data_IF_361417698674
#
_entry.id   IF_361417698674
#
_cell.length_a   1.000
_cell.length_b   1.000
_cell.length_c   1.000
_cell.angle_alpha   90.00
_cell.angle_beta   90.00
_cell.angle_gamma   90.00
#
_symmetry.space_group_name_H-M   'P 1'
#
loop_
_entity.id
_entity.type
_entity.pdbx_description
1 polymer ?
#
# COMPACT_ATOMS: atom_id res chain seq x y z
N UNK A 1 -17.49 13.22 20.18
CA UNK A 1 -16.60 13.32 18.83
C UNK A 1 -15.36 12.45 19.34
N UNK A 2 -14.99 11.03 18.11
CA UNK A 2 -14.33 9.86 17.94
C UNK A 2 -13.19 10.48 18.17
N UNK A 3 -11.86 10.64 18.87
CA UNK A 3 -10.95 10.95 19.10
C UNK A 3 -10.03 9.90 17.84
N UNK A 4 -8.99 10.80 17.28
CA UNK A 4 -8.46 10.22 15.65
C UNK A 4 -7.33 9.80 16.39
N UNK A 5 -7.21 8.24 15.89
CA UNK A 5 -6.55 7.37 16.09
C UNK A 5 -5.12 7.98 15.27
N UNK A 6 -3.77 8.37 16.55
CA UNK A 6 -2.48 8.79 16.38
C UNK A 6 -1.92 7.88 15.05
N UNK A 7 -2.24 6.32 14.81
CA UNK A 7 -1.46 5.32 14.39
C UNK A 7 -2.56 5.96 12.68
N UNK A 8 -3.58 5.55 12.62
CA UNK A 8 -4.32 6.03 11.44
C UNK A 8 -3.84 7.53 10.59
N UNK A 9 -3.44 8.40 11.58
CA UNK A 9 -2.33 9.67 11.03
C UNK A 9 -1.01 9.27 10.60
N UNK A 10 -0.57 8.14 11.19
CA UNK A 10 0.96 7.78 10.58
C UNK A 10 0.71 7.12 9.36
N UNK A 11 -0.47 6.20 9.36
CA UNK A 11 -0.60 5.07 8.12
C UNK A 11 -0.81 6.10 6.89
N UNK A 12 -1.78 7.28 6.61
CA UNK A 12 -2.25 8.52 6.06
C UNK A 12 -0.78 8.92 5.60
N UNK A 13 -0.23 9.62 6.72
CA UNK A 13 1.31 10.09 6.49
C UNK A 13 2.20 8.81 5.13
N UNK A 14 2.46 8.11 5.55
CA UNK A 14 2.84 7.13 5.15
C UNK A 14 2.30 7.13 3.80
N UNK A 15 1.31 6.54 3.61
CA UNK A 15 0.77 6.32 2.17
C UNK A 15 1.13 8.15 1.32
N UNK A 16 0.74 9.23 2.41
CA UNK A 16 1.21 10.38 1.42
C UNK A 16 2.40 10.41 0.92
N UNK A 17 2.93 10.01 1.89
CA UNK A 17 4.66 10.25 1.62
C UNK A 17 5.34 8.93 0.48
N UNK A 18 4.23 7.85 0.80
CA UNK A 18 4.88 6.76 -0.76
C UNK A 18 4.25 7.45 -1.66
N UNK A 19 3.01 7.96 -2.08
CA UNK A 19 2.17 8.63 -3.23
C UNK A 19 3.60 9.74 -4.32
N UNK A 20 4.25 10.64 -2.70
CA UNK A 20 4.98 11.61 -3.24
C UNK A 20 6.07 10.62 -3.81
N UNK A 21 6.71 10.25 -3.16
CA UNK A 21 7.95 9.46 -3.54
C UNK A 21 7.54 8.47 -4.98
N UNK A 22 6.81 8.02 -5.25
CA UNK A 22 6.89 6.92 -6.34
C UNK A 22 5.95 8.21 -7.56
N UNK A 23 5.77 8.69 -7.48
CA UNK A 23 5.10 9.87 -8.27
C UNK A 23 6.76 10.62 -8.91
N UNK A 24 7.33 11.17 -7.96
CA UNK A 24 8.53 11.99 -8.16
C UNK A 24 9.98 11.17 -8.95
N UNK A 25 9.91 9.72 -8.05
CA UNK A 25 11.35 9.16 -8.22
C UNK A 25 11.06 7.82 -9.12
N UNK A 26 9.97 7.23 -8.43
CA UNK A 26 10.11 5.70 -8.97
C UNK A 26 9.49 5.65 -10.29
N UNK A 27 8.70 6.67 -10.76
CA UNK A 27 7.71 6.87 -11.77
C UNK A 27 8.92 6.93 -12.65
N UNK A 28 9.78 7.77 -12.56
CA UNK A 28 10.87 8.10 -13.74
C UNK A 28 12.05 6.91 -14.17
N UNK A 29 12.08 5.70 -13.00
CA UNK A 29 12.58 4.28 -13.53
C UNK A 29 12.17 3.19 -12.94
N UNK A 30 10.90 3.44 -13.28
CA UNK A 30 9.75 2.53 -13.01
C UNK A 30 10.11 1.60 -13.75
N UNK A 31 10.48 0.73 -14.40
CA UNK A 31 11.08 -0.48 -15.11
C UNK A 31 12.25 -1.09 -13.79
N UNK A 32 13.07 -0.26 -13.48
CA UNK A 32 14.31 -0.31 -12.99
C UNK A 32 13.76 -0.62 -11.71
N UNK A 33 13.03 -0.38 -11.33
CA UNK A 33 12.10 -0.70 -9.75
C UNK A 33 11.73 -1.27 -9.64
N UNK A 34 10.95 -2.05 -10.99
CA UNK A 34 10.22 -3.53 -10.57
C UNK A 34 11.24 -4.37 -11.21
N UNK A 35 12.06 -4.39 -11.81
CA UNK A 35 13.37 -5.39 -12.12
C UNK A 35 14.34 -5.46 -10.77
N UNK A 36 14.52 -4.57 -10.17
CA UNK A 36 14.85 -4.59 -8.27
C UNK A 36 14.35 -5.53 -7.73
N UNK A 37 12.79 -4.94 -7.93
CA UNK A 37 11.99 -6.17 -6.73
C UNK A 37 11.91 -7.43 -7.09
N UNK A 38 12.09 -7.67 -8.68
CA UNK A 38 11.90 -8.98 -9.16
C UNK A 38 13.13 -9.38 -8.83
N UNK A 39 14.27 -9.22 -8.31
CA UNK A 39 15.85 -9.65 -8.27
C UNK A 39 16.02 -9.86 -6.87
N UNK A 40 15.12 -9.17 -6.00
CA UNK A 40 14.97 -9.41 -4.54
C UNK A 40 13.63 -10.34 -3.83
N UNK A 41 12.87 -10.76 -4.94
CA UNK A 41 11.92 -11.74 -4.96
C UNK A 41 12.55 -13.29 -4.31
N UNK A 42 11.97 -13.18 -2.95
CA UNK A 42 12.13 -14.79 -2.45
C UNK A 42 11.61 -15.63 -3.15
N UNK A 43 10.54 -15.32 -3.35
CA UNK A 43 9.54 -16.54 -3.85
C UNK A 43 9.24 -16.55 -5.51
N UNK A 44 9.77 -17.76 -5.96
CA UNK A 44 9.65 -17.54 -7.39
C UNK A 44 8.70 -17.44 -8.27
N UNK A 45 7.47 -17.51 -7.75
CA UNK A 45 6.21 -17.56 -8.35
C UNK A 45 5.68 -15.78 -8.09
N UNK A 46 6.58 -15.08 -7.29
CA UNK A 46 6.69 -13.67 -7.38
C UNK A 46 7.22 -12.79 -7.87
N UNK A 47 8.39 -13.58 -7.81
CA UNK A 47 9.63 -12.86 -8.91
C UNK A 47 9.10 -12.89 -10.58
N UNK A 48 8.39 -14.06 -10.96
CA UNK A 48 7.95 -14.28 -12.44
C UNK A 48 6.47 -13.43 -12.39
N UNK A 49 5.72 -13.57 -11.86
CA UNK A 49 4.58 -12.57 -11.82
C UNK A 49 5.44 -10.64 -11.57
N UNK A 50 6.60 -10.07 -10.87
CA UNK A 50 6.60 -9.29 -11.18
C UNK A 50 7.47 -9.16 -13.03
N UNK A 51 8.45 -9.61 -12.95
CA UNK A 51 8.90 -10.00 -14.68
C UNK A 51 7.81 -9.49 -15.46
N UNK A 52 7.00 -10.98 -15.29
CA UNK A 52 6.31 -10.87 -16.53
C UNK A 52 5.04 -10.03 -16.64
N UNK A 53 4.39 -9.44 -15.45
CA UNK A 53 3.21 -8.54 -15.58
C UNK A 53 3.41 -7.23 -15.20
N UNK A 54 4.49 -7.06 -14.20
CA UNK A 54 4.80 -5.80 -13.68
C UNK A 54 6.00 -5.08 -14.47
N UNK A 55 7.39 -5.46 -14.70
CA UNK A 55 8.34 -5.06 -16.07
C UNK A 55 7.33 -3.71 -17.04
N UNK A 56 6.68 -4.83 -17.60
CA UNK A 56 6.04 -4.74 -19.49
C UNK A 56 5.50 -3.39 -18.83
N UNK A 57 4.55 -3.24 -17.76
CA UNK A 57 3.48 -2.10 -17.30
C UNK A 57 3.97 -1.29 -16.36
N UNK A 58 5.54 -1.12 -16.51
CA UNK A 58 6.02 -0.15 -14.72
C UNK A 58 5.59 0.31 -14.67
N UNK A 59 5.55 1.86 -15.92
CA UNK A 59 5.03 3.10 -16.02
C UNK A 59 3.59 2.97 -15.19
N UNK A 60 2.51 2.25 -16.17
CA UNK A 60 1.08 1.70 -15.73
C UNK A 60 1.14 1.40 -14.11
N UNK A 61 1.40 0.90 -13.79
CA UNK A 61 1.30 -0.21 -12.78
C UNK A 61 1.73 1.29 -11.49
N UNK A 62 2.89 2.21 -11.94
CA UNK A 62 3.29 2.95 -10.67
C UNK A 62 2.34 4.01 -11.07
N UNK A 63 1.36 4.64 -11.87
CA UNK A 63 0.68 5.70 -12.36
C UNK A 63 -0.15 5.00 -11.09
N UNK A 64 -0.77 3.80 -11.53
CA UNK A 64 -1.87 3.09 -10.63
C UNK A 64 -1.83 3.25 -8.86
N UNK A 65 -0.14 2.73 -8.67
CA UNK A 65 0.22 2.57 -7.09
C UNK A 65 0.27 4.13 -6.85
N UNK A 66 0.86 4.86 -7.29
CA UNK A 66 0.84 6.63 -7.06
C UNK A 66 -1.15 6.80 -6.48
N UNK A 67 -2.14 6.98 -7.28
CA UNK A 67 -3.11 7.14 -7.34
C UNK A 67 -3.66 6.49 -6.36
N UNK A 68 -3.59 5.54 -6.19
CA UNK A 68 -3.99 4.24 -5.41
C UNK A 68 -3.86 4.84 -3.91
N UNK A 69 -2.18 5.12 -3.78
CA UNK A 69 -1.51 5.61 -2.49
C UNK A 69 -2.40 7.40 -1.86
N UNK A 70 -2.04 7.71 -3.02
CA UNK A 70 -2.87 9.34 -2.63
C UNK A 70 -4.41 9.36 -2.14
N UNK A 71 -5.18 8.11 -2.83
CA UNK A 71 -6.47 8.14 -2.70
C UNK A 71 -6.74 7.54 -0.98
N UNK A 72 -5.95 6.27 -0.58
CA UNK A 72 -5.62 5.89 0.74
C UNK A 72 -5.84 7.05 1.72
N UNK A 73 -4.70 7.68 1.55
CA UNK A 73 -3.91 8.87 2.03
C UNK A 73 -5.01 9.97 2.39
N UNK A 74 -6.04 10.56 1.89
CA UNK A 74 -6.98 11.33 1.32
C UNK A 74 -7.87 10.54 2.01
N UNK A 75 -8.59 9.15 1.79
CA UNK A 75 -9.50 8.99 2.77
C UNK A 75 -9.57 8.70 4.10
N UNK A 76 -8.04 8.43 4.75
CA UNK A 76 -7.45 8.00 5.60
C UNK A 76 -7.88 9.37 6.26
N UNK A 77 -7.16 10.32 5.90
CA UNK A 77 -7.79 11.95 6.10
C UNK A 77 -8.99 12.66 6.37
N UNK A 78 -9.77 11.99 6.10
CA UNK A 78 -11.49 12.63 5.81
C UNK A 78 -11.92 12.27 6.86
N UNK A 79 -11.57 11.45 7.97
CA UNK A 79 -11.80 11.16 9.21
C UNK A 79 -13.60 10.42 8.97
N UNK A 80 -14.34 10.20 7.65
CA UNK A 80 -15.00 9.43 7.92
C UNK A 80 -14.95 8.02 7.50
N UNK A 81 -16.76 7.82 6.75
CA UNK A 81 -16.85 5.87 7.11
C UNK A 81 -15.73 5.80 5.61
N UNK A 82 -15.16 6.51 4.72
CA UNK A 82 -14.35 5.88 4.53
C UNK A 82 -12.91 5.43 4.57
N UNK A 83 -12.66 5.71 5.71
CA UNK A 83 -11.44 5.48 6.82
C UNK A 83 -11.30 3.80 7.12
N UNK A 84 -12.43 3.38 7.15
CA UNK A 84 -12.36 1.53 7.09
C UNK A 84 -12.27 0.81 5.93
N UNK A 85 -12.74 1.68 5.22
CA UNK A 85 -12.59 0.79 3.39
C UNK A 85 -10.67 1.10 2.61
N UNK A 86 -10.49 1.98 3.57
CA UNK A 86 -9.06 2.58 3.09
C UNK A 86 -7.87 1.92 4.03
N UNK A 87 -8.35 1.44 5.49
CA UNK A 87 -7.70 0.96 5.87
C UNK A 87 -7.76 -1.13 5.70
N UNK A 88 -8.97 -1.25 5.16
CA UNK A 88 -9.14 -2.43 4.74
C UNK A 88 -8.41 -2.78 3.28
N UNK A 89 -8.64 -1.87 2.25
CA UNK A 89 -7.63 -1.65 1.03
C UNK A 89 -5.70 -1.50 0.96
N UNK A 90 -5.86 -0.74 2.30
CA UNK A 90 -4.31 -0.54 2.60
C UNK A 90 -3.91 -1.84 3.60
N UNK A 91 -4.58 -2.64 3.81
CA UNK A 91 -4.14 -4.20 4.12
C UNK A 91 -3.47 -5.06 3.66
N UNK A 92 -5.01 -5.05 2.18
CA UNK A 92 -4.29 -5.69 1.56
C UNK A 92 -3.39 -5.69 0.28
N UNK A 93 -3.31 -4.28 0.13
CA UNK A 93 -2.42 -3.81 -0.45
C UNK A 93 -0.80 -3.82 -0.07
N UNK A 94 -0.61 -4.00 1.50
CA UNK A 94 0.59 -4.23 1.97
C UNK A 94 0.55 -6.06 2.01
N UNK A 95 -0.35 -6.84 2.29
CA UNK A 95 -0.18 -8.20 1.68
C UNK A 95 0.46 -8.75 0.46
N UNK A 96 0.07 -7.45 -0.53
CA UNK A 96 0.94 -7.67 -1.77
C UNK A 96 2.18 -7.66 -2.12
N UNK A 97 2.45 -6.04 -1.36
CA UNK A 97 3.59 -5.53 -1.24
C UNK A 97 5.01 -7.32 -0.27
N UNK A 98 3.83 -7.47 0.59
CA UNK A 98 5.01 -8.54 1.00
C UNK A 98 5.19 -10.20 0.65
N UNK A 99 4.16 -10.44 -0.15
CA UNK A 99 4.03 -10.99 -1.43
C UNK A 99 5.14 -11.09 -2.62
N UNK A 100 5.74 -9.70 -2.94
CA UNK A 100 6.31 -9.36 -3.35
C UNK A 100 8.24 -8.90 -3.71
N UNK A 101 7.65 -8.64 -2.26
CA UNK A 101 9.70 -7.78 -1.87
C UNK A 101 10.24 -8.73 -1.17
N UNK A 102 11.32 -8.49 -0.94
CA UNK A 102 12.62 -8.92 -0.17
C UNK A 102 12.15 -9.88 1.29
N UNK A 103 12.87 -10.64 1.99
CA UNK A 103 12.56 -11.09 3.47
C UNK A 103 12.31 -10.09 4.21
N UNK A 104 13.17 -9.21 4.28
CA UNK A 104 12.62 -8.35 4.99
C UNK A 104 11.52 -7.22 5.23
N UNK A 105 11.32 -6.86 3.72
CA UNK A 105 10.28 -5.88 3.43
C UNK A 105 8.90 -7.18 3.84
N UNK A 106 8.41 -8.58 3.64
CA UNK A 106 7.91 -8.94 3.66
C UNK A 106 7.36 -9.17 5.22
N UNK A 107 8.15 -8.85 5.96
CA UNK A 107 7.78 -8.93 7.30
C UNK A 107 7.23 -7.62 8.08
N UNK A 108 8.30 -6.40 6.91
CA UNK A 108 7.78 -5.19 7.37
C UNK A 108 6.31 -4.58 6.79
N UNK A 109 5.87 -5.62 5.77
CA UNK A 109 4.39 -5.48 5.16
C UNK A 109 3.22 -6.23 5.74
N UNK A 110 4.09 -7.01 6.12
CA UNK A 110 3.22 -8.38 6.98
C UNK A 110 2.58 -7.67 8.16
N UNK A 111 3.42 -7.32 9.40
CA UNK A 111 3.28 -6.29 9.99
C UNK A 111 2.11 -4.84 9.77
N UNK A 112 2.44 -4.17 8.83
CA UNK A 112 1.91 -2.86 8.06
C UNK A 112 0.48 -3.60 7.77
N UNK A 113 -0.08 -4.94 7.30
CA UNK A 113 -1.43 -5.69 7.19
C UNK A 113 -2.16 -5.54 8.06
N UNK A 114 -1.08 -6.17 9.47
CA UNK A 114 -1.81 -6.73 10.35
C UNK A 114 -2.41 -5.27 11.17
N UNK A 115 -1.72 -4.43 11.35
CA UNK A 115 -2.06 -2.87 12.09
C UNK A 115 -3.26 -2.59 11.00
N UNK A 116 -3.37 -2.41 9.70
CA UNK A 116 -4.38 -1.88 8.88
C UNK A 116 -5.60 -2.66 9.04
N UNK A 117 -5.39 -3.93 8.93
CA UNK A 117 -7.01 -4.98 9.64
C UNK A 117 -7.55 -4.36 10.96
N UNK A 118 -6.62 -4.71 11.59
CA UNK A 118 -6.72 -3.78 13.46
C UNK A 118 -7.17 -2.72 13.64
N UNK A 119 -7.18 -2.10 12.55
CA UNK A 119 -7.46 -0.27 13.45
C UNK A 119 -8.60 -0.38 12.28
N UNK A 120 -9.07 -1.47 11.22
CA UNK A 120 -9.86 -1.42 10.41
C UNK A 120 -11.06 -2.06 11.23
N UNK A 121 -10.68 -3.52 11.96
CA UNK A 121 -11.68 -3.83 13.10
C UNK A 121 -12.52 -3.24 14.42
N UNK A 122 -11.32 -1.62 14.68
CA UNK A 122 -11.77 -0.66 15.89
C UNK A 122 -12.98 0.09 15.32
N UNK A 123 -12.98 0.19 14.07
CA UNK A 123 -14.10 0.99 12.85
C UNK A 123 -15.32 -0.02 13.54
N UNK A 124 -16.33 0.51 14.12
CA UNK A 124 -17.89 0.25 14.06
C UNK A 124 -18.24 0.19 12.35
N UNK A 125 -19.17 -1.30 11.97
CA UNK A 125 -19.29 -1.32 10.75
C UNK A 125 -20.37 -0.08 10.77
N UNK A 126 -20.61 0.15 9.13
CA UNK A 126 -21.49 1.11 8.51
C UNK A 126 -22.59 0.40 9.26
N UNK A 127 -23.37 1.07 10.28
CA UNK A 127 -24.42 0.90 11.02
C UNK A 127 -24.65 1.86 10.09
N UNK A 128 -25.58 1.83 8.91
CA UNK A 128 -26.36 3.21 8.15
C UNK A 128 -27.35 2.88 8.87
N UNK A 129 -28.01 4.32 8.53
CA UNK A 129 -28.93 5.36 9.51
C UNK A 129 -30.27 4.76 9.63
#
# INVERSE_FOLDING_TARGET
>A
MKRRNIAELVIGGLYATGAVFQAFDTLRKSEEFYRAMADQAWLRPAEFFVERALVPNSFAVTVLVVIFQAGLAIAIFSRGAAVRSALMAGGVFSIVGALTGGPAETVGYAILALIHFRLASQRAPLSDP
#
